data_IF_657552310526
#
_entry.id   IF_657552310526
#
_cell.length_a   1.000
_cell.length_b   1.000
_cell.length_c   1.000
_cell.angle_alpha   90.00
_cell.angle_beta   90.00
_cell.angle_gamma   90.00
#
_symmetry.space_group_name_H-M   'P 1'
#
loop_
_entity.id
_entity.type
_entity.pdbx_description
1 polymer ?
#
# COMPACT_ATOMS: atom_id res chain seq x y z
N UNK A 1 8.02 -0.04 -23.10
CA UNK A 1 7.50 -0.13 -21.62
C UNK A 1 6.17 0.72 -21.25
N UNK A 2 4.97 0.03 -20.98
CA UNK A 2 4.14 0.65 -20.44
C UNK A 2 4.26 0.98 -18.84
N UNK A 3 3.90 1.73 -18.45
CA UNK A 3 3.64 2.37 -17.00
C UNK A 3 3.37 1.18 -16.33
N UNK A 4 2.12 0.09 -16.48
CA UNK A 4 1.72 -1.03 -15.63
C UNK A 4 2.79 -1.90 -15.74
N UNK A 5 3.51 -2.15 -16.90
CA UNK A 5 4.86 -2.83 -16.90
C UNK A 5 6.18 -2.52 -16.10
N UNK A 6 6.05 -1.06 -15.78
CA UNK A 6 7.65 -0.69 -15.31
C UNK A 6 7.16 -0.67 -13.54
N UNK A 7 5.96 -0.46 -13.23
CA UNK A 7 5.42 -0.87 -12.02
C UNK A 7 5.00 -1.87 -11.42
N UNK A 8 5.20 -2.95 -12.38
CA UNK A 8 5.21 -4.94 -12.41
C UNK A 8 6.33 -5.00 -11.82
N UNK A 9 7.63 -4.61 -13.33
CA UNK A 9 8.73 -5.36 -12.76
C UNK A 9 9.60 -4.44 -11.40
N UNK A 10 9.09 -3.17 -11.44
CA UNK A 10 9.18 -2.60 -9.36
C UNK A 10 8.54 -3.37 -8.52
N UNK A 11 7.66 -3.61 -8.55
CA UNK A 11 7.13 -4.36 -7.48
C UNK A 11 7.34 -6.40 -7.12
N UNK A 12 7.81 -6.49 -8.16
CA UNK A 12 7.84 -7.52 -8.43
C UNK A 12 9.86 -7.98 -7.82
N UNK A 13 10.35 -7.13 -8.81
CA UNK A 13 11.70 -7.18 -7.72
C UNK A 13 12.15 -6.59 -6.51
N UNK A 14 11.13 -6.11 -5.92
CA UNK A 14 11.24 -5.64 -4.43
C UNK A 14 9.98 -7.02 -3.52
N UNK A 15 9.97 -7.84 -4.31
CA UNK A 15 9.64 -9.00 -3.47
C UNK A 15 7.42 -8.87 -3.29
N UNK A 16 6.81 -7.71 -3.68
CA UNK A 16 5.95 -7.63 -3.76
C UNK A 16 5.19 -8.56 -4.75
N UNK A 17 3.70 -8.71 -4.78
CA UNK A 17 2.72 -9.85 -5.94
C UNK A 17 1.93 -8.66 -6.60
N UNK A 18 1.80 -8.72 -7.98
CA UNK A 18 0.43 -8.13 -8.72
C UNK A 18 -0.65 -9.16 -9.25
N UNK A 19 -1.67 -8.51 -9.49
CA UNK A 19 -2.31 -9.23 -10.57
C UNK A 19 -2.81 -8.02 -11.72
N UNK A 20 -3.36 -8.88 -13.36
CA UNK A 20 -3.36 -8.55 -14.05
C UNK A 20 -4.95 -8.25 -14.46
N UNK A 21 -5.53 -7.15 -15.00
CA UNK A 21 -6.89 -7.38 -15.76
C UNK A 21 -7.28 -8.66 -16.15
N UNK A 22 -7.07 -9.48 -16.54
CA UNK A 22 -7.39 -10.75 -17.26
C UNK A 22 -6.99 -12.27 -16.36
N UNK A 23 -6.57 -12.04 -15.08
CA UNK A 23 -5.87 -12.84 -13.96
C UNK A 23 -6.91 -12.32 -12.76
N UNK A 24 -7.09 -13.52 -11.97
CA UNK A 24 -8.05 -13.89 -10.66
C UNK A 24 -6.71 -13.78 -9.41
N UNK A 25 -5.82 -14.12 -9.66
CA UNK A 25 -4.64 -14.36 -9.25
C UNK A 25 -3.23 -13.44 -8.94
N UNK A 26 -3.35 -13.39 -7.88
CA UNK A 26 -1.36 -12.19 -7.87
C UNK A 26 -0.29 -13.04 -8.09
N UNK A 27 0.41 -12.46 -8.81
CA UNK A 27 1.55 -13.20 -9.38
C UNK A 27 2.50 -12.92 -8.92
N UNK A 28 3.56 -13.23 -8.29
CA UNK A 28 5.06 -12.89 -7.76
C UNK A 28 6.45 -13.48 -9.28
N UNK A 29 6.06 -13.79 -10.05
CA UNK A 29 7.21 -14.47 -10.77
C UNK A 29 6.79 -13.34 -11.90
N UNK A 30 8.33 -12.76 -12.69
CA UNK A 30 8.62 -11.93 -13.69
C UNK A 30 8.12 -12.50 -14.92
N UNK A 31 7.89 -13.95 -14.96
CA UNK A 31 7.18 -14.34 -16.33
C UNK A 31 5.80 -13.91 -16.40
N UNK A 32 5.06 -14.04 -15.47
CA UNK A 32 4.05 -13.17 -15.78
C UNK A 32 3.92 -11.84 -16.65
N UNK A 33 5.01 -11.01 -16.22
CA UNK A 33 5.33 -9.37 -17.32
C UNK A 33 5.28 -10.31 -18.79
N UNK A 34 6.50 -10.66 -18.83
CA UNK A 34 6.70 -10.89 -19.89
C UNK A 34 5.56 -11.27 -21.40
N UNK A 35 4.34 -11.87 -21.07
CA UNK A 35 3.59 -11.76 -22.02
C UNK A 35 2.29 -11.04 -22.27
N UNK A 36 2.41 -9.72 -21.40
CA UNK A 36 2.15 -9.08 -21.03
C UNK A 36 1.61 -7.34 -22.29
N UNK A 37 0.80 -7.05 -23.12
CA UNK A 37 0.64 -6.22 -23.84
C UNK A 37 0.32 -4.56 -23.53
N UNK A 38 1.55 -3.60 -23.58
CA UNK A 38 0.78 -2.63 -23.03
C UNK A 38 -0.47 -2.04 -23.60
N UNK A 39 -1.47 -1.36 -22.69
CA UNK A 39 -2.61 -0.54 -23.02
C UNK A 39 -3.99 -1.43 -23.38
N UNK A 40 -2.93 -3.18 -23.14
CA UNK A 40 -4.42 -4.02 -23.36
C UNK A 40 -4.40 -4.40 -21.63
N UNK A 41 -3.24 -4.87 -21.20
CA UNK A 41 -2.99 -5.55 -20.04
C UNK A 41 -2.77 -4.35 -19.07
N UNK A 42 -3.86 -4.16 -18.10
CA UNK A 42 -3.15 -3.31 -16.72
C UNK A 42 -2.92 -4.10 -15.33
N UNK A 43 -2.66 -3.33 -14.33
CA UNK A 43 -2.39 -3.98 -12.90
C UNK A 43 -3.76 -3.75 -12.24
N UNK A 44 -4.77 -4.39 -11.89
CA UNK A 44 -5.33 -3.70 -10.90
C UNK A 44 -5.39 -4.24 -9.56
N UNK A 45 -4.24 -5.05 -9.23
CA UNK A 45 -3.77 -5.17 -7.79
C UNK A 45 -2.25 -5.12 -7.37
N UNK A 46 -1.73 -4.57 -6.50
CA UNK A 46 -0.49 -4.38 -5.86
C UNK A 46 -0.43 -5.32 -4.38
N UNK A 47 -0.09 -6.76 -4.28
CA UNK A 47 0.31 -6.77 -2.92
C UNK A 47 1.97 -6.60 -2.31
N UNK A 48 2.18 -5.98 -1.25
CA UNK A 48 3.85 -6.02 -0.74
C UNK A 48 3.74 -6.35 0.64
N UNK A 49 4.57 -7.45 0.78
CA UNK A 49 4.40 -7.90 2.01
C UNK A 49 6.28 -8.35 2.43
N UNK A 50 6.45 -7.93 4.12
CA UNK A 50 7.96 -7.96 3.66
C UNK A 50 8.52 -7.34 2.39
N UNK A 51 8.08 -7.09 1.61
CA UNK A 51 9.20 -6.08 0.57
C UNK A 51 9.87 -4.82 1.08
N UNK A 52 10.93 -4.45 -0.13
CA UNK A 52 11.51 -3.78 0.05
C UNK A 52 10.89 -2.38 -0.91
N UNK A 53 9.93 -2.65 -0.88
CA UNK A 53 8.78 -1.34 -1.76
C UNK A 53 9.40 -0.15 -0.94
N UNK A 54 9.87 0.97 -1.60
CA UNK A 54 9.97 2.38 -1.16
C UNK A 54 9.03 3.52 -1.48
N UNK A 55 9.56 4.55 -0.63
CA UNK A 55 8.66 5.59 -1.51
C UNK A 55 9.30 6.48 -2.64
N UNK A 56 10.67 6.34 -3.00
CA UNK A 56 10.89 6.43 -4.38
C UNK A 56 10.54 6.40 -5.55
N UNK A 57 10.49 4.87 -5.07
CA UNK A 57 9.65 3.74 -6.11
C UNK A 57 8.33 3.80 -6.23
N UNK A 58 7.67 4.59 -5.68
CA UNK A 58 6.17 4.80 -5.51
C UNK A 58 6.04 5.30 -6.88
N UNK A 59 7.34 6.28 -7.30
CA UNK A 59 6.42 7.19 -8.94
C UNK A 59 6.29 5.74 -9.99
N UNK A 60 6.72 4.76 -10.05
CA UNK A 60 6.00 3.83 -10.99
C UNK A 60 4.96 3.51 -10.82
N UNK A 61 4.10 3.87 -9.86
CA UNK A 61 2.44 4.24 -10.40
C UNK A 61 2.14 5.03 -10.87
N UNK A 62 2.76 5.76 -11.26
CA UNK A 62 2.54 6.79 -12.25
C UNK A 62 2.02 6.82 -13.63
N UNK A 63 0.38 6.77 -13.79
CA UNK A 63 -0.48 6.34 -15.44
C UNK A 63 -0.59 4.94 -14.88
N UNK A 64 -0.24 4.37 -14.02
CA UNK A 64 -1.38 2.99 -13.39
C UNK A 64 -2.51 3.43 -12.58
N UNK A 65 -3.48 3.90 -13.60
CA UNK A 65 -5.11 4.64 -13.66
C UNK A 65 -6.16 3.25 -13.46
N UNK A 66 -5.74 2.01 -13.67
CA UNK A 66 -6.95 0.90 -13.49
C UNK A 66 -6.29 0.35 -11.91
N UNK A 67 -5.40 0.83 -11.63
CA UNK A 67 -5.23 -0.35 -9.77
C UNK A 67 -6.49 -0.10 -8.85
N UNK A 68 -6.93 -1.27 -8.57
CA UNK A 68 -8.61 -1.15 -7.59
C UNK A 68 -7.81 -1.79 -6.16
N UNK A 69 -6.78 -2.24 -5.98
CA UNK A 69 -6.49 -3.29 -4.43
C UNK A 69 -4.92 -2.72 -4.59
N UNK A 70 -4.55 -1.81 -3.26
CA UNK A 70 -3.41 -2.11 -3.07
C UNK A 70 -2.94 -2.55 -1.12
N UNK A 71 -2.11 -3.64 -1.09
CA UNK A 71 -1.22 -3.91 0.09
C UNK A 71 0.08 -3.75 0.50
N UNK A 72 0.12 -3.07 1.36
CA UNK A 72 1.22 -2.99 2.29
C UNK A 72 1.65 -3.77 3.84
N UNK A 73 1.98 -4.64 3.43
CA UNK A 73 1.88 -5.28 5.37
C UNK A 73 3.67 -5.11 5.42
N UNK A 74 3.95 -4.63 6.40
CA UNK A 74 5.87 -4.85 7.10
C UNK A 74 6.62 -4.09 5.94
N UNK A 75 5.97 -3.13 5.07
CA UNK A 75 6.90 -2.39 4.42
C UNK A 75 8.21 -1.40 4.79
N UNK A 76 8.64 -1.68 5.86
CA UNK A 76 9.32 -0.46 6.84
C UNK A 76 10.32 0.67 5.84
N UNK A 77 10.31 0.31 4.78
CA UNK A 77 10.92 1.86 3.31
C UNK A 77 9.79 2.42 3.46
N UNK A 78 8.84 2.27 3.48
CA UNK A 78 7.57 3.37 3.13
C UNK A 78 7.58 4.52 4.00
N UNK A 79 7.69 5.62 4.00
CA UNK A 79 7.40 7.00 4.47
C UNK A 79 5.83 7.62 4.05
N UNK A 80 5.71 8.95 4.94
CA UNK A 80 4.55 9.61 4.66
C UNK A 80 4.46 9.91 3.14
N UNK A 81 5.10 10.50 2.05
CA UNK A 81 5.50 11.05 1.15
C UNK A 81 5.35 9.74 0.11
N UNK A 82 5.26 8.66 0.64
CA UNK A 82 4.81 7.48 -0.49
C UNK A 82 3.41 7.25 -0.68
N UNK A 83 2.61 7.63 0.84
CA UNK A 83 1.19 7.60 0.59
C UNK A 83 0.65 8.95 -0.48
N UNK A 84 1.06 10.07 -0.85
CA UNK A 84 0.86 11.21 -1.16
C UNK A 84 1.04 10.79 -2.94
N UNK A 85 1.42 9.77 -3.37
CA UNK A 85 1.57 9.29 -4.85
C UNK A 85 0.25 8.71 -5.08
N UNK A 86 -0.25 7.76 -4.06
CA UNK A 86 -1.91 7.21 -4.43
C UNK A 86 -2.94 8.28 -4.77
N UNK A 87 -2.73 9.26 -4.66
CA UNK A 87 -3.48 10.50 -5.46
C UNK A 87 -3.63 10.57 -6.96
N UNK A 88 -2.16 9.56 -7.41
CA UNK A 88 -2.48 9.49 -8.91
C UNK A 88 -3.74 8.14 -9.20
N UNK A 89 -3.92 7.80 -8.55
CA UNK A 89 -5.05 6.12 -8.65
C UNK A 89 -6.37 6.15 -7.24
N UNK A 90 -6.90 7.80 -7.38
CA UNK A 90 -8.36 8.00 -6.92
C UNK A 90 -8.88 8.28 -7.53
N UNK A 91 -9.04 8.05 -8.63
CA UNK A 91 -9.99 7.45 -9.95
C UNK A 91 -10.60 5.98 -9.72
N UNK A 92 -9.40 5.16 -9.35
CA UNK A 92 -9.56 3.58 -9.65
C UNK A 92 -9.47 2.86 -8.20
N UNK A 93 -8.56 3.54 -7.33
CA UNK A 93 -8.75 2.54 -5.99
C UNK A 93 -9.92 2.55 -5.11
N UNK A 94 -10.30 1.12 -4.81
CA UNK A 94 -11.24 0.84 -4.29
C UNK A 94 -10.69 0.06 -2.52
N UNK A 95 -9.45 -0.42 -2.36
CA UNK A 95 -9.40 -0.95 -1.43
C UNK A 95 -8.04 -0.76 -1.13
N UNK A 96 -7.70 -0.37 0.19
CA UNK A 96 -6.23 -0.06 0.77
C UNK A 96 -6.08 -0.86 1.77
N UNK A 97 -4.91 -1.20 2.35
CA UNK A 97 -4.67 -2.18 3.52
C UNK A 97 -3.13 -1.69 3.84
N UNK A 98 -3.27 -1.54 4.62
CA UNK A 98 -1.77 -0.81 5.55
C UNK A 98 -1.62 -1.70 6.71
N UNK A 99 -0.26 -2.27 7.06
CA UNK A 99 -0.39 -2.85 8.34
C UNK A 99 0.87 -3.10 8.73
N UNK A 100 1.15 -2.73 9.87
CA UNK A 100 3.36 -2.75 10.29
C UNK A 100 4.38 -1.99 9.72
N UNK A 101 3.45 -1.09 8.71
CA UNK A 101 4.46 0.14 8.58
C UNK A 101 4.28 1.17 9.16
N UNK A 102 5.85 2.27 9.04
CA UNK A 102 6.22 3.70 9.31
C UNK A 102 5.03 4.87 8.94
N UNK A 103 4.29 4.83 8.41
CA UNK A 103 3.16 5.56 9.01
C UNK A 103 2.64 6.41 9.88
N UNK A 104 3.02 7.47 9.90
CA UNK A 104 2.36 8.64 10.74
C UNK A 104 0.64 9.17 10.36
N UNK A 105 0.07 10.00 11.43
CA UNK A 105 -1.31 10.47 11.30
C UNK A 105 -1.35 11.17 10.37
N UNK A 106 -0.22 12.28 10.42
CA UNK A 106 -0.33 13.31 8.96
C UNK A 106 0.16 12.15 7.89
N UNK A 107 0.78 11.60 7.94
CA UNK A 107 0.63 10.31 6.16
C UNK A 107 -0.37 10.11 5.64
N UNK A 108 -1.41 9.27 6.60
CA UNK A 108 -2.44 8.58 6.89
C UNK A 108 -3.14 9.45 5.89
N UNK A 109 -3.62 10.98 6.30
CA UNK A 109 -4.21 11.66 6.08
C UNK A 109 -3.81 12.20 4.59
N UNK A 110 -2.89 11.58 3.56
CA UNK A 110 -3.05 12.04 2.57
C UNK A 110 -4.10 10.82 1.62
N UNK A 111 -4.63 9.50 2.32
CA UNK A 111 -5.99 8.92 1.48
C UNK A 111 -7.04 9.56 1.50
N UNK A 112 -7.01 10.86 2.13
CA UNK A 112 -8.43 11.38 2.16
C UNK A 112 -9.16 12.20 0.63
N UNK A 113 -8.03 11.96 -0.39
CA UNK A 113 -8.20 12.45 -1.60
C UNK A 113 -9.26 11.06 -2.70
N UNK A 114 -8.75 9.52 -1.90
CA UNK A 114 -9.52 8.82 -2.46
C UNK A 114 -10.65 8.24 -2.49
N UNK A 115 -11.72 9.11 -3.46
CA UNK A 115 -12.73 9.18 -3.00
C UNK A 115 -13.69 8.10 -3.37
N UNK A 116 -12.87 7.17 -4.31
CA UNK A 116 -13.49 5.47 -4.94
C UNK A 116 -13.04 4.84 -4.30
N UNK A 117 -12.21 5.01 -2.79
CA UNK A 117 -12.12 3.84 -1.78
C UNK A 117 -13.17 3.53 -1.27
N UNK A 118 -13.53 2.53 -0.95
CA UNK A 118 -14.78 1.68 -0.40
C UNK A 118 -14.07 1.12 1.29
N UNK A 119 -12.97 0.71 1.18
CA UNK A 119 -12.22 -0.40 2.05
C UNK A 119 -11.23 -0.02 2.13
N UNK A 120 -10.50 1.22 3.99
CA UNK A 120 -9.57 1.08 4.53
C UNK A 120 -9.59 0.48 5.50
N UNK A 121 -8.44 -0.49 5.63
CA UNK A 121 -7.77 -1.20 7.13
C UNK A 121 -6.74 -0.86 7.15
N UNK A 122 -6.64 -0.58 7.97
CA UNK A 122 -4.65 -0.16 8.56
C UNK A 122 -4.58 -0.91 10.33
N UNK A 123 -3.48 -1.30 10.74
CA UNK A 123 -3.38 -1.88 11.32
C UNK A 123 -1.54 -1.42 12.02
N UNK A 124 -1.14 -1.78 13.60
CA UNK A 124 0.00 -1.67 13.60
C UNK A 124 0.54 -0.68 13.29
N UNK A 125 0.52 0.39 13.72
CA UNK A 125 1.25 1.40 13.30
C UNK A 125 1.43 2.39 14.05
N UNK A 126 3.02 2.30 14.41
CA UNK A 126 3.65 2.35 15.66
C UNK A 126 4.09 4.21 15.60
N UNK A 127 4.26 4.70 14.03
CA UNK A 127 4.12 6.03 14.22
C UNK A 127 3.19 7.24 14.42
N UNK A 128 1.46 6.20 14.12
CA UNK A 128 0.45 6.84 14.61
C UNK A 128 -0.22 6.90 15.68
N UNK A 129 0.07 8.24 16.46
CA UNK A 129 0.33 8.47 18.17
C UNK A 129 -1.63 8.87 18.25
N UNK A 130 -2.11 9.65 17.07
CA UNK A 130 -3.69 9.98 17.10
C UNK A 130 -4.35 9.79 16.38
N UNK A 131 -4.31 7.88 16.16
CA UNK A 131 -4.84 7.17 15.10
C UNK A 131 -6.57 7.49 15.25
N UNK A 132 -7.12 7.57 16.58
CA UNK A 132 -8.53 7.89 16.43
C UNK A 132 -9.20 9.10 15.94
N UNK A 133 -8.44 9.94 15.98
CA UNK A 133 -8.63 11.31 15.31
C UNK A 133 -8.47 11.09 13.98
N UNK A 134 -7.68 10.54 13.45
CA UNK A 134 -6.79 9.98 12.47
C UNK A 134 -8.49 9.83 11.20
N UNK A 135 -8.59 8.83 12.35
CA UNK A 135 -10.09 7.60 11.31
C UNK A 135 -11.16 8.81 11.48
N UNK A 136 -11.48 9.50 12.48
CA UNK A 136 -12.36 10.37 12.67
C UNK A 136 -12.56 11.26 11.36
N UNK A 137 -11.31 12.03 10.99
CA UNK A 137 -11.20 12.45 10.09
C UNK A 137 -10.89 12.02 8.35
N UNK A 138 -10.40 10.78 8.12
CA UNK A 138 -10.60 9.98 6.95
C UNK A 138 -11.80 9.41 6.96
N UNK A 139 -13.04 9.17 7.68
CA UNK A 139 -14.37 8.59 7.93
C UNK A 139 -15.51 10.02 7.16
N UNK A 140 -14.84 11.23 7.96
CA UNK A 140 -15.26 12.76 7.26
C UNK A 140 -15.38 12.88 5.84
N UNK A 141 -13.75 12.53 5.41
CA UNK A 141 -13.64 13.19 3.86
C UNK A 141 -14.24 11.61 3.23
N UNK A 142 -13.96 10.55 3.87
CA UNK A 142 -14.64 9.03 2.41
C UNK A 142 -15.36 8.75 3.22
N UNK A 143 -17.01 9.58 3.04
CA UNK A 143 -17.87 8.88 3.69
C UNK A 143 -18.41 7.98 3.25
N UNK A 144 -17.97 6.80 2.15
CA UNK A 144 -18.29 6.26 1.47
C UNK A 144 -17.35 4.95 1.43
N UNK A 145 -16.78 4.96 2.25
CA UNK A 145 -15.26 4.19 2.61
C UNK A 145 -15.35 3.21 4.18
N UNK A 146 -15.20 2.25 4.39
CA UNK A 146 -15.27 1.58 5.42
C UNK A 146 -13.79 1.70 6.12
N UNK A 147 -13.79 2.55 7.04
CA UNK A 147 -12.82 2.66 8.12
C UNK A 147 -12.40 1.84 9.11
N UNK A 148 -11.55 1.02 9.01
CA UNK A 148 -11.24 0.18 10.16
C UNK A 148 -9.74 0.03 10.02
N UNK A 149 -9.52 0.22 12.09
CA UNK A 149 -8.26 -0.05 12.45
C UNK A 149 -8.17 -1.17 13.56
N UNK A 150 -7.13 -2.28 13.95
CA UNK A 150 -7.27 -2.98 14.09
C UNK A 150 -5.56 -3.29 14.93
N UNK A 151 -5.43 -3.06 15.95
CA UNK A 151 -4.29 -3.12 17.10
C UNK A 151 -4.01 -4.68 17.05
N UNK A 152 -2.99 -5.03 17.23
CA UNK A 152 -2.52 -6.31 17.74
C UNK A 152 -2.25 -6.45 18.92
N UNK A 153 -3.71 -6.88 19.35
CA UNK A 153 -3.55 -7.40 21.19
C UNK A 153 -2.99 -8.83 21.19
N UNK A 154 -1.51 -8.18 21.11
CA UNK A 154 -0.94 -9.09 22.15
C UNK A 154 -0.36 -8.92 23.34
N UNK A 155 -0.12 -8.74 24.48
CA UNK A 155 0.15 -8.80 26.10
C UNK A 155 1.87 -9.14 25.87
N UNK A 156 2.48 -8.25 26.12
CA UNK A 156 3.60 -8.39 26.99
C UNK A 156 4.87 -8.65 26.08
N UNK A 157 5.36 -8.45 24.83
CA UNK A 157 6.29 -9.19 24.03
C UNK A 157 6.21 -7.69 22.79
N UNK A 158 7.27 -7.04 22.65
CA UNK A 158 7.80 -6.51 21.70
C UNK A 158 7.45 -7.24 20.11
N UNK A 159 6.87 -7.20 19.06
CA UNK A 159 7.29 -8.56 18.03
C UNK A 159 8.48 -7.57 17.67
N UNK A 160 9.08 -9.32 16.97
CA UNK A 160 9.99 -9.54 16.86
C UNK A 160 10.76 -8.81 15.86
N UNK A 161 10.08 -8.34 14.85
CA UNK A 161 10.35 -7.65 13.73
C UNK A 161 10.70 -6.34 14.23
N UNK A 162 9.90 -5.27 15.55
CA UNK A 162 10.15 -4.35 15.78
C UNK A 162 11.46 -4.27 16.91
N UNK A 163 12.51 -5.23 17.10
CA UNK A 163 13.61 -5.39 17.88
C UNK A 163 14.24 -5.47 16.61
N UNK A 164 14.03 -6.14 15.46
CA UNK A 164 15.02 -6.09 14.30
C UNK A 164 15.24 -4.70 13.59
N UNK A 165 14.19 -4.20 13.68
CA UNK A 165 14.24 -2.62 13.25
C UNK A 165 14.97 -1.37 14.27
N UNK A 166 14.33 -1.54 15.31
CA UNK A 166 14.70 -0.15 16.40
C UNK A 166 15.69 -1.16 17.65
N UNK A 167 16.15 -2.40 17.54
CA UNK A 167 17.14 -2.52 18.53
C UNK A 167 18.38 -2.69 17.89
N UNK A 168 18.71 -1.90 16.63
CA UNK A 168 19.78 -1.92 16.59
C UNK A 168 20.10 -0.34 17.64
N UNK A 169 20.63 -0.44 18.52
CA UNK A 169 21.03 1.00 19.16
C UNK A 169 22.66 -0.06 19.65
N UNK A 170 23.61 0.60 18.94
CA UNK A 170 25.10 0.78 19.45
C UNK A 170 25.48 0.33 20.70
#
# INVERSE_FOLDING_TARGET
>A
MGPDRACAEWVIRCGGSIRWSRSDELSKEFKSICNKIPGKDYLTAIEATDACVNANGMKHLQNVGKLEYLKFDRCFELNNKALQYLSIAKDSLKQVEIYSCLFSDAGLLHLKDLRKLRILKMGDLPNAVNIDETIEELKSCLPNCDVTYKKYENTLTRPTWMEQIFGRKT
#
